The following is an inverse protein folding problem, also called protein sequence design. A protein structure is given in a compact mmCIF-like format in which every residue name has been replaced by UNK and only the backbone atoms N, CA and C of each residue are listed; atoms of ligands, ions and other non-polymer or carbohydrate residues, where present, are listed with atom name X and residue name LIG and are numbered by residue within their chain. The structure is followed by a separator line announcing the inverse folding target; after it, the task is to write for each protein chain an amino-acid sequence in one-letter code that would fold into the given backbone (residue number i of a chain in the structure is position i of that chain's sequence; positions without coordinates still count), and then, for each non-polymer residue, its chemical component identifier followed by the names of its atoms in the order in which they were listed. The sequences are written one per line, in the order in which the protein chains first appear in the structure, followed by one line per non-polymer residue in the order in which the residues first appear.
data_IF_610906690212
#
_entry.id   IF_610906690212
#
_cell.length_a   1.000
_cell.length_b   1.000
_cell.length_c   1.000
_cell.angle_alpha   90.00
_cell.angle_beta   90.00
_cell.angle_gamma   90.00
#
_symmetry.space_group_name_H-M   'P 1'
#
loop_
_entity.id
_entity.type
_entity.pdbx_description
1 polymer ?
#
# COMPACT_ATOMS: atom_id res chain seq x y z
N UNK A 1 -14.93 -4.04 -8.10
CA UNK A 1 -14.15 -4.72 -7.07
C UNK A 1 -15.22 -5.59 -6.35
N UNK A 2 -15.79 -6.97 -7.21
CA UNK A 2 -16.53 -8.35 -6.17
C UNK A 2 -16.06 -8.82 -5.13
N UNK A 3 -14.80 -8.58 -5.04
CA UNK A 3 -13.99 -9.37 -4.30
C UNK A 3 -13.54 -8.62 -2.84
N UNK A 4 -13.77 -7.62 -2.96
CA UNK A 4 -13.52 -6.63 -1.91
C UNK A 4 -14.84 -6.80 -0.22
N UNK A 5 -15.86 -6.94 -0.77
CA UNK A 5 -16.62 -7.65 0.54
C UNK A 5 -15.93 -8.95 0.96
N UNK A 6 -15.62 -9.60 0.16
CA UNK A 6 -15.40 -11.16 0.61
C UNK A 6 -14.16 -11.34 1.50
N UNK A 7 -12.95 -10.53 0.88
CA UNK A 7 -11.98 -9.88 1.78
C UNK A 7 -11.74 -9.40 3.00
N UNK A 8 -12.70 -8.71 3.05
CA UNK A 8 -13.21 -7.99 4.40
C UNK A 8 -14.04 -8.76 5.64
N UNK A 9 -14.77 -9.84 4.81
CA UNK A 9 -15.60 -10.88 5.93
C UNK A 9 -15.03 -11.64 6.77
N UNK A 10 -13.88 -12.16 5.10
CA UNK A 10 -13.13 -13.23 5.53
C UNK A 10 -11.92 -12.73 6.91
N UNK A 11 -10.99 -11.48 6.86
CA UNK A 11 -10.53 -10.80 7.43
C UNK A 11 -11.58 -10.57 9.21
N UNK A 12 -12.65 -9.74 9.06
CA UNK A 12 -13.54 -10.10 10.17
C UNK A 12 -13.53 -11.06 10.95
N UNK A 13 -13.44 -12.14 9.81
CA UNK A 13 -14.31 -13.99 10.59
C UNK A 13 -12.74 -13.92 11.70
N UNK A 14 -11.98 -14.06 10.70
CA UNK A 14 -10.35 -14.37 11.66
C UNK A 14 -10.01 -13.50 12.67
N UNK A 15 -10.49 -12.23 12.93
CA UNK A 15 -10.39 -11.37 13.95
C UNK A 15 -11.07 -11.51 15.18
N UNK A 16 -11.98 -12.03 14.76
CA UNK A 16 -13.63 -12.61 15.83
C UNK A 16 -13.22 -13.84 16.33
N UNK A 17 -12.50 -15.11 15.56
CA UNK A 17 -11.93 -16.50 16.08
C UNK A 17 -10.78 -16.22 16.87
N UNK A 18 -9.91 -15.11 15.94
CA UNK A 18 -8.40 -14.60 17.21
C UNK A 18 -9.05 -14.20 18.52
N UNK A 19 -9.97 -13.28 18.70
CA UNK A 19 -10.68 -12.54 19.79
C UNK A 19 -10.39 -13.67 21.05
N UNK A 20 -11.36 -14.75 20.27
CA UNK A 20 -10.98 -16.22 21.32
C UNK A 20 -9.83 -17.00 22.04
N UNK A 21 -9.02 -16.72 21.62
CA UNK A 21 -7.38 -17.03 22.34
C UNK A 21 -6.96 -15.45 22.75
N UNK A 22 -7.75 -14.25 22.76
CA UNK A 22 -6.60 -13.00 22.86
C UNK A 22 -6.44 -13.13 24.24
N UNK A 23 -5.27 -13.09 24.61
CA UNK A 23 -4.68 -12.72 26.16
C UNK A 23 -4.20 -10.93 26.21
N UNK A 24 -4.74 -10.17 27.29
CA UNK A 24 -4.60 -9.01 27.21
C UNK A 24 -2.71 -8.53 27.57
N UNK A 25 -2.53 -9.57 28.19
CA UNK A 25 -0.99 -9.78 28.98
C UNK A 25 -0.14 -9.75 27.93
N UNK A 26 -0.47 -10.36 26.84
CA UNK A 26 0.55 -10.11 25.48
C UNK A 26 0.81 -9.11 25.23
N UNK A 27 -0.15 -8.10 25.58
CA UNK A 27 -0.04 -6.71 24.95
C UNK A 27 1.20 -5.87 25.89
N UNK A 28 1.09 -6.38 27.04
CA UNK A 28 2.07 -5.29 27.99
C UNK A 28 3.96 -4.60 27.69
N UNK A 29 4.43 -5.33 26.64
CA UNK A 29 5.78 -4.65 26.45
C UNK A 29 5.32 -3.12 25.48
N UNK A 30 3.95 -2.74 25.80
CA UNK A 30 3.86 -1.36 25.41
C UNK A 30 4.82 -0.35 25.93
N UNK A 31 5.51 0.21 24.68
CA UNK A 31 6.51 1.05 24.60
C UNK A 31 7.71 0.36 25.15
N UNK A 32 7.93 -0.94 25.69
CA UNK A 32 8.79 -1.76 26.42
C UNK A 32 10.34 -1.48 25.96
N UNK A 33 10.75 -1.02 24.68
CA UNK A 33 11.77 -0.61 24.05
C UNK A 33 12.45 0.41 23.44
N UNK A 34 11.44 1.60 24.28
CA UNK A 34 11.58 3.23 24.06
C UNK A 34 11.24 3.41 22.71
N UNK A 35 11.22 5.03 22.52
CA UNK A 35 10.78 5.42 21.05
C UNK A 35 11.18 5.30 20.18
N UNK A 36 12.37 5.11 20.01
CA UNK A 36 13.72 5.08 19.26
C UNK A 36 12.90 3.34 18.08
N UNK A 37 12.79 2.77 18.61
CA UNK A 37 11.85 1.83 18.08
C UNK A 37 11.01 1.34 17.21
N UNK A 38 9.86 2.35 17.66
CA UNK A 38 8.77 3.24 17.05
C UNK A 38 8.86 3.45 15.79
N UNK A 39 10.07 4.48 15.49
CA UNK A 39 10.55 5.39 14.47
C UNK A 39 11.12 4.25 13.40
N UNK A 40 11.44 2.98 13.96
CA UNK A 40 12.40 2.55 13.09
C UNK A 40 10.74 1.28 12.55
N UNK A 41 10.38 1.49 13.64
CA UNK A 41 8.70 0.37 12.71
C UNK A 41 8.32 1.43 11.80
N UNK A 42 8.23 2.99 11.91
CA UNK A 42 7.39 3.55 11.19
C UNK A 42 8.81 3.21 9.26
N UNK A 43 9.89 3.18 9.61
CA UNK A 43 10.24 2.75 7.77
C UNK A 43 9.89 1.53 7.93
N UNK A 44 9.65 0.18 7.85
CA UNK A 44 9.12 -0.73 7.69
C UNK A 44 7.19 -0.83 7.33
N UNK A 45 6.57 0.23 7.92
CA UNK A 45 5.09 0.69 7.25
C UNK A 45 5.24 1.11 6.37
N UNK A 46 6.19 2.17 5.80
CA UNK A 46 6.16 2.89 4.84
C UNK A 46 5.63 1.83 3.09
N UNK A 47 6.93 0.55 3.22
CA UNK A 47 6.22 0.00 2.27
C UNK A 47 4.89 -1.04 1.89
N UNK A 48 4.17 -0.36 3.13
CA UNK A 48 2.75 -1.00 3.11
C UNK A 48 2.06 -0.33 2.93
N UNK A 49 2.31 0.78 2.97
CA UNK A 49 1.16 2.22 1.94
C UNK A 49 2.17 2.68 0.85
N UNK A 50 2.81 2.00 0.29
CA UNK A 50 2.91 2.26 -1.36
C UNK A 50 1.84 1.72 -2.21
N UNK A 51 1.76 3.03 -2.48
CA UNK A 51 0.32 3.37 -3.01
C UNK A 51 -0.14 4.50 -3.29
N UNK A 52 -0.04 5.36 -2.46
CA UNK A 52 -0.25 6.93 -2.49
C UNK A 52 0.40 7.50 -3.75
N UNK A 53 1.42 7.15 -4.23
CA UNK A 53 1.77 7.69 -5.87
C UNK A 53 0.21 7.23 -6.95
N UNK A 54 -0.22 5.70 -6.92
CA UNK A 54 -1.26 5.80 -7.48
C UNK A 54 -2.22 6.92 -7.35
N UNK A 55 -2.78 7.11 -5.92
CA UNK A 55 -4.35 7.72 -5.67
C UNK A 55 -3.61 8.99 -6.19
N UNK A 56 -2.19 9.68 -5.77
CA UNK A 56 -1.60 11.10 -6.65
C UNK A 56 -2.45 11.14 -8.23
N UNK A 57 -1.88 10.07 -9.20
CA UNK A 57 -2.24 10.02 -10.44
C UNK A 57 -3.54 9.89 -10.82
N UNK A 58 -4.44 9.05 -10.14
CA UNK A 58 -5.72 9.02 -10.16
C UNK A 58 -6.49 10.31 -9.86
N UNK A 59 -5.82 10.98 -8.92
CA UNK A 59 -6.68 12.35 -8.52
C UNK A 59 -6.70 13.06 -9.57
N UNK A 60 -5.76 12.82 -10.95
CA UNK A 60 -5.37 13.69 -11.95
C UNK A 60 -6.66 13.66 -13.09
N UNK A 61 -7.06 12.21 -12.59
CA UNK A 61 -8.26 11.64 -14.00
C UNK A 61 -9.72 11.89 -12.95
N UNK A 62 -9.31 12.35 -11.97
CA UNK A 62 -11.04 12.32 -11.34
C UNK A 62 -11.86 13.64 -12.09
N UNK A 63 -12.82 13.45 -11.92
CA UNK A 63 -14.31 14.42 -12.60
C UNK A 63 -14.11 15.65 -11.85
N UNK A 64 -14.28 15.16 -10.52
CA UNK A 64 -14.41 16.55 -9.31
C UNK A 64 -12.85 16.38 -8.57
N UNK A 65 -11.40 17.12 -8.62
CA UNK A 65 -10.47 16.91 -8.00
C UNK A 65 -10.74 17.84 -6.48
N UNK A 66 -11.85 18.92 -6.41
CA UNK A 66 -11.93 19.04 -5.32
C UNK A 66 -12.77 18.13 -4.02
N UNK A 67 -13.18 17.18 -4.33
CA UNK A 67 -13.26 16.00 -2.98
C UNK A 67 -12.45 14.89 -3.06
N UNK A 68 -11.05 15.04 -4.06
CA UNK A 68 -10.14 13.79 -3.96
C UNK A 68 -9.76 13.88 -2.39
N UNK A 69 -9.42 15.05 -1.64
CA UNK A 69 -8.56 15.16 -0.76
C UNK A 69 -9.40 13.84 0.31
N UNK A 70 -10.63 14.49 0.56
CA UNK A 70 -11.79 13.69 1.05
C UNK A 70 -12.00 12.15 0.98
N UNK A 71 -11.93 11.92 -0.17
CA UNK A 71 -11.61 10.40 -0.87
C UNK A 71 -10.12 9.89 -0.50
N UNK A 72 -9.41 10.56 -0.42
CA UNK A 72 -8.28 9.92 -0.15
C UNK A 72 -7.82 9.94 1.36
N UNK A 73 -8.39 10.56 2.24
CA UNK A 73 -8.37 10.38 3.82
C UNK A 73 -9.61 8.96 4.26
N UNK A 74 -10.51 9.15 3.32
CA UNK A 74 -11.68 7.51 3.81
C UNK A 74 -10.85 6.54 3.25
N UNK A 75 -10.37 6.54 2.02
CA UNK A 75 -9.64 5.53 1.29
C UNK A 75 -8.71 4.78 2.13
N UNK A 76 -7.84 5.83 2.80
CA UNK A 76 -6.65 5.37 3.45
C UNK A 76 -6.66 5.21 4.55
N UNK A 77 -7.54 5.64 5.18
CA UNK A 77 -7.90 5.45 6.83
C UNK A 77 -8.22 4.52 7.37
N UNK A 78 -9.80 3.52 6.65
CA UNK A 78 -9.70 2.31 6.54
C UNK A 78 -8.70 1.02 6.09
N UNK A 79 -8.33 1.26 5.63
CA UNK A 79 -7.04 0.67 5.45
C UNK A 79 -5.89 0.71 6.61
N UNK A 80 -5.41 2.06 7.65
CA UNK A 80 -4.72 2.10 8.49
C UNK A 80 -5.40 1.49 9.86
N UNK A 81 -7.01 1.74 10.00
CA UNK A 81 -7.73 1.03 10.95
C UNK A 81 -7.50 0.23 11.12
N UNK A 82 -7.75 -1.07 9.81
CA UNK A 82 -7.74 -2.21 9.54
C UNK A 82 -6.81 -2.98 9.89
N UNK A 83 -5.34 -2.32 9.52
CA UNK A 83 -4.36 -3.10 9.87
C UNK A 83 -3.89 -3.13 11.29
N UNK A 84 -3.90 -1.81 11.85
CA UNK A 84 -3.84 -1.05 13.25
C UNK A 84 -4.84 -2.47 14.37
N UNK A 85 -6.07 -2.78 14.12
CA UNK A 85 -7.01 -4.01 15.04
C UNK A 85 -6.49 -5.59 14.42
N UNK A 86 -5.64 -5.80 12.95
CA UNK A 86 -4.86 -7.11 13.09
C UNK A 86 -3.94 -6.95 13.70
N UNK A 87 -3.30 -6.38 13.64
CA UNK A 87 -2.24 -6.28 14.75
C UNK A 87 -1.70 -6.13 16.03
N UNK A 88 -2.92 -5.75 16.44
CA UNK A 88 -3.20 -5.79 17.82
C UNK A 88 -3.56 -7.14 18.85
N UNK A 89 -4.47 -7.83 17.82
CA UNK A 89 -5.09 -8.77 17.77
C UNK A 89 -4.33 -10.21 16.96
N UNK A 90 -3.07 -9.75 16.43
CA UNK A 90 -2.00 -11.00 15.91
C UNK A 90 -1.05 -10.88 17.26
N UNK A 91 -0.81 -10.09 17.65
CA UNK A 91 0.42 -9.68 19.42
C UNK A 91 -0.63 -10.31 20.52
N UNK A 92 -1.91 -10.28 20.55
CA UNK A 92 -2.94 -10.64 21.21
C UNK A 92 -2.55 -12.02 21.69
N UNK A 93 -2.48 -12.59 20.71
CA UNK A 93 -2.80 -14.39 20.62
C UNK A 93 -1.41 -14.87 20.31
N UNK A 94 -0.52 -14.67 19.39
CA UNK A 94 0.76 -15.47 19.42
C UNK A 94 1.53 -14.74 20.13
N UNK A 95 1.76 -13.76 20.81
CA UNK A 95 2.62 -12.72 21.80
C UNK A 95 4.27 -12.05 21.05
N UNK A 96 4.77 -10.88 21.99
CA UNK A 96 5.41 -10.26 20.67
C UNK A 96 6.66 -10.85 20.49
N UNK A 97 7.15 -12.28 21.20
CA UNK A 97 7.98 -13.16 20.77
C UNK A 97 7.94 -13.64 19.82
N UNK A 98 7.20 -14.70 19.17
CA UNK A 98 6.71 -15.48 18.26
C UNK A 98 6.38 -14.56 17.23
N UNK A 99 5.91 -13.59 17.02
CA UNK A 99 5.25 -12.77 16.00
C UNK A 99 6.82 -12.06 15.21
N UNK A 100 8.17 -11.86 16.25
CA UNK A 100 9.15 -11.35 15.91
C UNK A 100 9.84 -12.51 14.78
N UNK A 101 10.08 -13.38 14.99
CA UNK A 101 10.12 -15.01 14.24
C UNK A 101 9.78 -15.27 13.07
N UNK A 102 8.22 -14.76 12.95
CA UNK A 102 7.20 -15.66 11.80
C UNK A 102 7.66 -13.95 10.68
N UNK A 103 8.05 -14.62 9.66
CA UNK A 103 7.65 -14.35 8.33
C UNK A 103 6.24 -13.56 7.65
N UNK A 104 5.40 -14.19 8.59
CA UNK A 104 4.22 -13.99 7.83
C UNK A 104 3.15 -14.26 9.39
N UNK A 105 2.60 -13.36 10.07
CA UNK A 105 2.49 -13.93 11.22
C UNK A 105 0.42 -13.99 11.24
N UNK A 106 0.22 -12.97 10.19
CA UNK A 106 -1.14 -13.16 9.97
C UNK A 106 -1.67 -14.70 10.07
N UNK A 107 -0.75 -14.96 8.78
CA UNK A 107 -0.98 -16.88 8.17
C UNK A 107 -0.90 -17.59 9.40
N UNK A 108 0.33 -17.43 10.02
CA UNK A 108 0.48 -18.47 11.30
C UNK A 108 -0.83 -18.27 12.37
N UNK A 109 -1.09 -17.05 12.72
CA UNK A 109 -2.85 -17.04 13.70
C UNK A 109 -3.75 -17.67 13.09
N UNK A 110 -4.03 -17.58 11.52
CA UNK A 110 -4.97 -18.53 11.25
C UNK A 110 -4.59 -20.17 11.18
N UNK A 111 -3.14 -20.81 11.20
CA UNK A 111 -2.98 -22.06 11.59
C UNK A 111 -3.07 -22.37 12.80
N UNK A 112 -2.88 -21.58 14.17
CA UNK A 112 -2.85 -21.24 15.29
C UNK A 112 -3.92 -21.50 15.62
N UNK A 113 -5.36 -20.79 15.32
CA UNK A 113 -6.54 -21.01 15.07
C UNK A 113 -7.17 -22.56 15.14
N UNK A 114 -6.98 -22.70 13.53
CA UNK A 114 -7.10 -24.30 13.25
C UNK A 114 -6.77 -25.40 14.19
N UNK A 115 -5.52 -24.90 14.79
CA UNK A 115 -4.89 -26.27 16.31
C UNK A 115 -5.52 -25.79 17.43
N UNK A 116 -6.33 -25.14 18.10
CA UNK A 116 -6.98 -24.62 19.02
C UNK A 116 -8.47 -24.95 19.02
N UNK A 117 -8.97 -25.11 18.10
CA UNK A 117 -10.48 -25.37 17.92
C UNK A 117 -10.71 -25.54 16.26
N UNK A 118 -11.09 -27.25 16.60
CA UNK A 118 -10.78 -28.59 15.26
C UNK A 118 -12.34 -28.19 14.85
N UNK A 119 -12.46 -27.10 14.37
CA UNK A 119 -14.69 -27.12 13.70
C UNK A 119 -13.72 -27.18 12.47
N UNK A 120 -12.72 -26.42 11.80
CA UNK A 120 -13.05 -26.94 10.38
C UNK A 120 -11.19 -26.77 9.58
N UNK A 121 -10.76 -27.89 9.27
CA UNK A 121 -9.61 -28.64 9.10
C UNK A 121 -8.54 -27.58 7.76
N UNK A 122 -9.27 -26.51 7.50
CA UNK A 122 -8.57 -26.18 6.25
C UNK A 122 -8.89 -24.93 5.63
N UNK A 123 -9.12 -23.56 6.93
CA UNK A 123 -9.23 -22.85 6.75
C UNK A 123 -8.11 -21.54 5.93
N UNK A 124 -7.04 -22.12 6.21
CA UNK A 124 -5.81 -21.51 5.65
C UNK A 124 -5.89 -22.03 4.13
N UNK A 125 -6.55 -22.73 3.92
CA UNK A 125 -6.74 -22.49 2.47
C UNK A 125 -7.24 -21.48 1.81
N UNK A 126 -8.93 -21.34 1.76
CA UNK A 126 -9.42 -20.06 1.65
C UNK A 126 -8.88 -18.77 1.74
N UNK A 127 -8.28 -19.12 3.33
CA UNK A 127 -7.34 -17.32 3.47
C UNK A 127 -6.59 -17.07 2.42
N UNK A 128 -5.64 -18.12 1.98
CA UNK A 128 -4.46 -17.88 0.76
C UNK A 128 -5.19 -18.08 -0.21
N UNK A 129 -6.10 -18.87 -0.90
CA UNK A 129 -6.87 -18.02 -1.76
C UNK A 129 -7.09 -16.51 -2.25
N UNK A 130 -7.84 -16.05 -0.94
CA UNK A 130 -8.36 -14.55 -0.74
C UNK A 130 -6.91 -13.73 -0.92
N UNK A 131 -6.26 -14.23 -0.34
CA UNK A 131 -4.82 -13.39 -0.31
C UNK A 131 -3.78 -13.22 -1.40
N UNK A 132 -4.40 -13.95 -2.45
CA UNK A 132 -3.47 -14.52 -3.77
C UNK A 132 -4.24 -13.46 -4.67
N UNK A 133 -5.46 -13.59 -4.77
CA UNK A 133 -6.67 -12.57 -5.11
C UNK A 133 -6.43 -11.09 -5.14
N UNK A 134 -5.86 -10.90 -3.82
CA UNK A 134 -5.20 -9.28 -3.23
C UNK A 134 -4.23 -9.06 -3.62
N UNK A 135 -3.18 -9.77 -3.64
CA UNK A 135 -2.08 -9.54 -4.00
C UNK A 135 -2.42 -9.30 -5.44
N UNK A 136 -2.73 -10.27 -6.14
CA UNK A 136 -2.99 -9.92 -7.31
C UNK A 136 -3.88 -8.58 -7.87
N UNK A 137 -5.23 -8.44 -7.47
CA UNK A 137 -6.00 -7.40 -7.69
C UNK A 137 -4.50 -5.90 -7.51
N UNK A 138 -3.75 -6.26 -6.68
CA UNK A 138 -2.47 -4.80 -6.35
C UNK A 138 -1.46 -4.71 -7.58
N UNK A 139 -1.19 -6.30 -7.97
CA UNK A 139 0.37 -6.38 -9.59
C UNK A 139 -0.93 -5.65 -10.36
N UNK A 140 -1.73 -6.10 -10.36
CA UNK A 140 -2.49 -5.42 -12.09
C UNK A 140 -3.21 -4.09 -11.72
N UNK A 141 -3.48 -3.82 -10.81
CA UNK A 141 -3.62 -2.01 -10.59
C UNK A 141 -2.17 -1.54 -10.86
N UNK A 142 -0.78 -1.82 -10.46
CA UNK A 142 0.23 -0.87 -10.45
C UNK A 142 0.86 -1.62 -11.88
N UNK A 143 1.02 -2.59 -12.19
CA UNK A 143 1.09 -2.76 -13.72
C UNK A 143 0.68 -1.45 -13.95
N UNK A 144 -0.76 -1.93 -14.17
CA UNK A 144 -1.52 -0.67 -14.94
C UNK A 144 -1.09 0.84 -15.21
N UNK A 145 -1.00 1.18 -13.71
CA UNK A 145 -0.49 2.16 -13.68
C UNK A 145 1.03 2.93 -14.01
N UNK A 146 2.24 2.17 -14.02
CA UNK A 146 3.37 1.91 -14.60
C UNK A 146 3.38 1.88 -16.14
N UNK A 147 2.71 1.39 -16.77
CA UNK A 147 2.64 0.44 -18.19
C UNK A 147 1.63 2.59 -18.31
N UNK A 148 0.36 2.87 -17.79
CA UNK A 148 -0.45 4.24 -18.01
C UNK A 148 0.87 5.85 -18.01
N UNK A 149 1.36 5.49 -17.09
CA UNK A 149 2.41 6.54 -16.62
C UNK A 149 3.95 6.53 -17.72
N UNK A 150 4.15 5.70 -18.13
CA UNK A 150 5.09 5.54 -19.72
C UNK A 150 4.66 5.42 -20.61
N UNK A 151 3.12 5.91 -21.08
CA UNK A 151 2.82 5.98 -21.82
C UNK A 151 2.53 7.38 -21.97
N UNK A 152 1.98 8.19 -20.85
CA UNK A 152 1.71 9.44 -20.79
C UNK A 152 3.25 10.57 -20.96
N UNK A 153 4.61 9.74 -20.44
CA UNK A 153 5.66 10.11 -21.00
C UNK A 153 6.09 9.89 -22.16
N UNK A 154 6.05 9.00 -22.56
CA UNK A 154 6.25 8.60 -24.15
C UNK A 154 4.98 9.14 -25.43
N UNK A 155 3.91 9.87 -25.07
CA UNK A 155 2.73 9.60 -25.65
C UNK A 155 2.59 8.88 -26.54
N UNK A 156 2.67 7.83 -25.97
CA UNK A 156 2.26 6.31 -26.95
C UNK A 156 1.26 5.68 -26.14
N UNK A 157 0.09 4.66 -26.95
CA UNK A 157 -0.77 4.35 -26.29
C UNK A 157 -0.16 3.11 -25.20
N UNK A 158 -0.95 2.72 -24.64
CA UNK A 158 0.16 2.04 -22.77
C UNK A 158 -0.13 0.49 -23.17
N UNK A 159 -0.90 0.02 -24.20
CA UNK A 159 -0.98 -0.80 -24.50
C UNK A 159 0.64 -1.60 -24.84
N UNK A 160 1.13 -0.70 -25.70
CA UNK A 160 2.64 -1.07 -25.86
C UNK A 160 3.70 -1.38 -24.74
N UNK A 161 3.60 -0.50 -23.71
CA UNK A 161 3.96 -0.41 -22.60
C UNK A 161 4.01 -1.63 -21.87
N UNK A 162 2.66 -2.03 -21.32
CA UNK A 162 2.04 -3.47 -20.70
C UNK A 162 2.84 -4.37 -21.17
N UNK A 163 3.01 -4.70 -22.73
CA UNK A 163 4.01 -5.75 -23.09
C UNK A 163 5.06 -5.79 -22.84
N UNK A 164 6.10 -4.61 -22.91
CA UNK A 164 7.47 -4.23 -22.54
C UNK A 164 7.55 -4.70 -21.50
N UNK A 165 6.73 -3.92 -20.32
CA UNK A 165 6.84 -4.20 -18.84
C UNK A 165 7.18 -5.46 -18.41
N UNK A 166 6.16 -6.80 -19.34
CA UNK A 166 5.78 -7.93 -18.22
C UNK A 166 7.28 -9.08 -18.25
N UNK A 167 8.01 -8.84 -19.71
CA UNK A 167 8.96 -9.51 -19.43
C UNK A 167 10.43 -9.04 -18.69
N UNK A 168 10.14 -7.26 -18.00
CA UNK A 168 11.01 -6.97 -17.16
C UNK A 168 10.58 -7.14 -16.34
N UNK A 169 9.55 -7.45 -15.43
CA UNK A 169 8.87 -7.40 -14.27
C UNK A 169 9.30 -9.48 -13.92
N UNK A 170 9.14 -9.99 -14.96
CA UNK A 170 9.91 -11.60 -15.10
C UNK A 170 11.61 -11.45 -14.65
N UNK A 171 12.13 -10.82 -15.36
CA UNK A 171 13.57 -11.00 -15.41
C UNK A 171 13.58 -10.46 -13.43
N UNK A 172 13.40 -9.31 -13.46
CA UNK A 172 13.63 -8.91 -11.71
C UNK A 172 12.65 -10.10 -11.00
N UNK A 173 11.58 -10.77 -10.81
CA UNK A 173 11.61 -11.48 -9.78
C UNK A 173 12.27 -12.51 -10.23
N UNK A 174 13.00 -12.95 -10.89
CA UNK A 174 14.45 -14.14 -11.00
C UNK A 174 15.64 -13.80 -10.03
N UNK A 175 15.97 -12.50 -10.14
CA UNK A 175 17.32 -11.75 -9.35
C UNK A 175 17.17 -12.28 -7.94
N UNK A 176 16.05 -11.87 -7.18
CA UNK A 176 15.96 -12.64 -5.79
C UNK A 176 16.13 -14.03 -5.44
N UNK A 177 17.30 -14.64 -4.99
CA UNK A 177 17.45 -16.26 -4.62
C UNK A 177 16.75 -16.17 -3.22
N UNK A 178 16.73 -15.62 -2.63
CA UNK A 178 16.40 -15.74 -0.77
C UNK A 178 15.31 -14.78 -0.70
N UNK A 179 14.67 -14.89 0.58
CA UNK A 179 13.15 -14.12 1.16
C UNK A 179 13.80 -12.63 1.79
N UNK A 180 15.30 -12.45 2.06
CA UNK A 180 15.91 -11.51 2.74
C UNK A 180 15.81 -10.51 1.20
N UNK A 181 16.60 -11.22 0.09
CA UNK A 181 16.53 -10.17 -0.95
C UNK A 181 15.40 -10.02 -1.50
N UNK A 182 14.32 -10.37 -1.68
CA UNK A 182 13.13 -9.72 -1.87
C UNK A 182 12.48 -8.75 -0.86
N UNK A 183 12.94 -8.69 0.47
CA UNK A 183 12.66 -7.84 1.15
C UNK A 183 13.18 -6.54 0.94
N UNK A 184 14.32 -7.08 0.48
CA UNK A 184 15.19 -5.79 0.28
C UNK A 184 14.80 -5.13 -1.02
N UNK A 185 14.49 -5.71 -2.14
CA UNK A 185 14.03 -5.19 -3.06
C UNK A 185 12.67 -4.31 -2.84
N UNK A 186 12.05 -4.89 -2.28
CA UNK A 186 11.23 -4.27 -1.61
C UNK A 186 11.00 -2.94 -0.66
N UNK A 187 11.86 -3.27 0.08
CA UNK A 187 12.48 -1.86 0.85
C UNK A 187 13.24 -0.56 -0.55
N UNK A 188 13.61 -1.63 -0.97
CA UNK A 188 13.90 -0.29 -2.46
C UNK A 188 12.72 0.36 -2.85
N UNK A 189 12.22 -0.49 -3.17
CA UNK A 189 10.78 0.02 -3.95
C UNK A 189 10.15 0.97 -3.05
N UNK A 190 9.54 0.93 -1.72
CA UNK A 190 9.58 1.39 -1.04
C UNK A 190 10.08 3.18 -0.44
N UNK A 191 11.67 3.45 -0.62
CA UNK A 191 12.18 4.27 -0.79
C UNK A 191 12.25 4.83 -1.67
N UNK A 192 12.02 4.49 -3.06
CA UNK A 192 11.51 4.97 -4.09
C UNK A 192 10.30 5.46 -4.67
N UNK A 193 9.35 5.35 -4.00
CA UNK A 193 8.01 5.41 -3.56
C UNK A 193 7.49 6.26 -3.13
N UNK A 194 8.68 6.40 -1.93
CA UNK A 194 8.65 7.90 -0.81
C UNK A 194 8.88 9.09 -1.67
N UNK A 195 10.54 8.90 -2.58
CA UNK A 195 10.95 9.90 -2.59
C UNK A 195 10.49 10.03 -3.88
N UNK A 196 9.55 9.73 -5.17
CA UNK A 196 8.31 9.90 -6.36
C UNK A 196 7.19 10.56 -5.78
N UNK A 197 6.79 10.46 -4.46
CA UNK A 197 5.68 10.83 -3.67
C UNK A 197 6.00 12.61 -3.07
N UNK A 198 7.06 12.73 -2.82
CA UNK A 198 7.56 13.69 -2.43
C UNK A 198 7.71 14.60 -3.89
N UNK A 199 8.85 14.37 -4.92
CA UNK A 199 9.25 15.00 -6.22
C UNK A 199 8.22 15.17 -6.61
N UNK A 200 7.23 14.54 -7.23
CA UNK A 200 6.38 14.86 -8.01
C UNK A 200 5.33 16.07 -7.67
N UNK A 201 4.69 16.18 -6.62
CA UNK A 201 4.45 17.54 -6.09
C UNK A 201 5.09 18.64 -6.08
N UNK A 202 6.62 18.70 -5.48
CA UNK A 202 7.26 19.88 -5.51
C UNK A 202 7.45 20.00 -7.24
N UNK A 203 7.72 19.05 -8.07
CA UNK A 203 7.62 19.53 -9.82
C UNK A 203 6.36 19.71 -10.14
N UNK A 204 5.44 19.67 -9.81
CA UNK A 204 4.18 20.39 -10.18
C UNK A 204 4.01 21.38 -9.38
N UNK A 205 3.88 21.89 -8.35
CA UNK A 205 4.03 23.17 -7.45
C UNK A 205 5.35 24.28 -8.44
N UNK A 206 6.42 23.85 -8.43
CA UNK A 206 7.38 24.50 -9.49
C UNK A 206 6.82 24.77 -10.91
N UNK A 207 6.05 24.56 -11.73
CA UNK A 207 5.05 24.06 -12.65
C UNK A 207 4.36 25.29 -12.55
N UNK A 208 3.51 25.05 -11.85
CA UNK A 208 2.56 26.10 -11.47
C UNK A 208 2.52 27.21 -10.64
N UNK A 209 3.73 27.15 -10.06
CA UNK A 209 4.71 28.78 -9.84
C UNK A 209 5.00 29.65 -11.39
N UNK A 210 5.69 28.55 -12.40
CA UNK A 210 6.03 29.23 -13.84
C UNK A 210 4.83 30.01 -14.21
N UNK A 211 4.13 28.83 -14.54
CA UNK A 211 2.69 29.36 -15.61
C UNK A 211 1.76 30.30 -15.01
N UNK A 212 1.72 30.37 -13.52
CA UNK A 212 1.18 31.69 -12.89
C UNK A 212 1.59 33.02 -12.88
N UNK A 213 2.99 32.93 -13.17
CA UNK A 213 4.01 34.59 -13.54
C UNK A 213 4.16 34.26 -15.06
N UNK A 214 4.06 33.63 -15.97
CA UNK A 214 3.66 33.66 -17.39
C UNK A 214 1.84 33.99 -17.95
N UNK A 215 1.20 33.77 -16.82
CA UNK A 215 0.09 34.41 -16.75
C UNK A 215 -0.21 35.53 -16.49
N UNK A 216 0.59 35.85 -15.62
CA UNK A 216 0.39 37.71 -14.80
C UNK A 216 0.80 38.45 -16.05
N UNK A 217 1.99 37.97 -16.72
CA UNK A 217 2.81 38.32 -17.60
C UNK A 217 1.92 39.00 -19.14
N UNK A 218 1.14 37.53 -19.47
CA UNK A 218 0.31 37.94 -20.28
C UNK A 218 -0.49 39.39 -20.14
N UNK A 219 -1.55 39.34 -19.07
CA UNK A 219 -2.53 39.68 -18.47
C UNK A 219 -2.58 41.38 -18.83
N UNK A 220 -1.05 41.79 -17.72
CA UNK A 220 -0.16 42.91 -18.11
C UNK A 220 0.48 43.71 -19.12
N UNK A 221 0.50 42.65 -20.06
CA UNK A 221 0.39 43.35 -21.34
C UNK A 221 -0.16 43.21 -22.40
N UNK A 222 -1.87 42.83 -21.62
CA UNK A 222 -2.77 43.04 -22.75
C UNK A 222 -3.36 44.64 -22.41
N UNK A 223 -3.09 45.16 -20.89
CA UNK A 223 -3.78 46.00 -20.60
C UNK A 223 -3.06 47.43 -20.78
N UNK A 224 -1.38 47.00 -21.04
CA UNK A 224 -0.89 48.25 -21.62
C UNK A 224 -1.16 48.75 -23.01
N UNK A 225 -0.99 47.22 -23.65
CA UNK A 225 -2.03 47.91 -25.41
C UNK A 225 -2.72 48.40 -25.39
N UNK A 226 -3.89 48.69 -24.65
CA UNK A 226 -5.09 48.90 -24.94
C UNK A 226 -5.58 50.50 -24.39
N UNK A 227 -3.91 50.87 -23.56
CA UNK A 227 -3.84 52.41 -23.25
C UNK A 227 -3.23 52.70 -24.37
#
# INVERSE_FOLDING_TARGET
ELYFPIITILLFGIMLLGFQHFEPDNLRPILGKGFGNVLKGVQATVLVYIGFEIMMTLIAFMKEPGKAVKAVMVGTGIPILFYTVISIVVIGVLTVDEVKTLTWPTASLVNYIEYSGGFVENFQVFFLIVWILAIYSTFVASHYMASLGMGQIVSKDFSVFTYILNPIIYIVAIVPQNLDEVFKLGDLAGYMGLFASVIVPILLFVIVLIRKKGYKRKVLKNDENKT
#
